data_IF_699286487285
#
_entry.id   IF_699286487285
#
_cell.length_a   1.000
_cell.length_b   1.000
_cell.length_c   1.000
_cell.angle_alpha   90.00
_cell.angle_beta   90.00
_cell.angle_gamma   90.00
#
_symmetry.space_group_name_H-M   'P 1'
#
loop_
_entity.id
_entity.type
_entity.pdbx_description
1 polymer ?
#
# COMPACT_ATOMS: atom_id res chain seq x y z
N UNK A 1 21.06 -0.47 7.15
CA UNK A 1 21.28 0.14 6.09
C UNK A 1 20.99 -0.73 5.33
N UNK A 2 19.38 -1.05 4.40
CA UNK A 2 19.03 -0.83 3.18
C UNK A 2 17.65 -0.23 2.55
N UNK A 3 18.01 0.64 2.45
CA UNK A 3 17.73 2.13 1.74
C UNK A 3 18.02 2.72 0.54
N UNK A 4 18.84 1.62 -0.43
CA UNK A 4 19.70 2.69 -1.42
C UNK A 4 18.43 3.06 -2.29
N UNK A 5 17.34 3.70 -2.32
CA UNK A 5 17.07 4.20 -3.51
C UNK A 5 17.73 4.79 -4.52
N UNK A 6 17.46 4.31 -5.85
CA UNK A 6 18.59 4.53 -6.70
C UNK A 6 18.03 6.01 -6.78
N UNK A 7 18.63 6.96 -7.24
CA UNK A 7 18.06 8.22 -7.75
C UNK A 7 18.97 7.93 -9.65
N UNK A 8 17.90 8.44 -10.12
CA UNK A 8 18.13 8.84 -11.31
C UNK A 8 17.19 8.76 -12.34
N UNK A 9 17.40 9.50 -13.51
CA UNK A 9 16.21 9.94 -14.66
C UNK A 9 15.88 8.53 -14.99
N UNK A 10 16.56 7.17 -14.65
CA UNK A 10 15.72 5.90 -15.45
C UNK A 10 14.70 5.52 -14.35
N UNK A 11 14.39 6.32 -13.45
CA UNK A 11 13.18 5.54 -12.35
C UNK A 11 11.80 6.03 -13.10
N UNK A 12 11.69 7.36 -13.61
CA UNK A 12 10.71 7.56 -14.67
C UNK A 12 9.61 6.68 -14.91
N UNK A 13 10.54 5.59 -15.82
CA UNK A 13 10.10 4.49 -16.85
C UNK A 13 9.00 4.05 -16.11
N UNK A 14 9.92 3.20 -15.04
CA UNK A 14 9.62 2.22 -14.14
C UNK A 14 8.01 1.68 -13.47
N UNK A 15 8.30 3.23 -13.08
CA UNK A 15 7.02 3.78 -12.16
C UNK A 15 5.70 3.68 -13.62
N UNK A 16 5.70 4.52 -14.62
CA UNK A 16 4.73 4.53 -15.20
C UNK A 16 4.56 3.22 -16.08
N UNK A 17 5.43 2.05 -15.75
CA UNK A 17 4.84 0.60 -16.42
C UNK A 17 4.10 -0.17 -14.60
N UNK A 18 4.84 0.34 -13.27
CA UNK A 18 4.09 0.39 -12.60
C UNK A 18 2.32 0.12 -12.57
N UNK A 19 1.95 1.70 -12.81
CA UNK A 19 0.69 1.73 -13.32
C UNK A 19 -0.30 1.12 -14.08
N UNK A 20 0.87 0.64 -15.40
CA UNK A 20 -0.05 -0.59 -16.47
C UNK A 20 -0.22 -1.77 -15.83
N UNK A 21 0.77 -2.44 -15.24
CA UNK A 21 0.58 -3.64 -14.68
C UNK A 21 -0.29 -3.73 -13.54
N UNK A 22 -0.17 -2.48 -12.53
CA UNK A 22 -1.58 -2.62 -11.57
C UNK A 22 -3.23 -2.15 -12.20
N UNK A 23 -2.84 -2.25 -13.36
CA UNK A 23 -4.33 -1.82 -14.17
C UNK A 23 -5.83 -2.54 -14.08
N UNK A 24 -5.21 -4.21 -13.21
CA UNK A 24 -6.74 -4.96 -12.32
C UNK A 24 -6.57 -4.57 -10.76
N UNK A 25 -6.11 -4.03 -10.78
CA UNK A 25 -6.43 -3.69 -9.23
C UNK A 25 -7.41 -2.97 -9.05
N UNK A 26 -8.36 -3.41 -8.21
CA UNK A 26 -9.74 -2.64 -8.55
C UNK A 26 -10.28 -1.35 -7.43
N UNK A 27 -9.10 -0.81 -7.60
CA UNK A 27 -9.05 0.25 -6.68
C UNK A 27 -10.10 1.49 -6.55
N UNK A 28 -11.53 1.13 -7.41
CA UNK A 28 -12.52 2.09 -7.75
C UNK A 28 -13.60 0.84 -6.88
N UNK A 29 -13.58 -0.13 -6.35
CA UNK A 29 -14.13 -1.19 -5.85
C UNK A 29 -13.57 -0.76 -3.85
N UNK A 30 -12.06 -0.32 -3.94
CA UNK A 30 -11.82 -0.45 -2.51
C UNK A 30 -11.72 0.77 -2.19
N UNK A 31 -11.86 1.81 -2.97
CA UNK A 31 -12.18 3.27 -2.42
C UNK A 31 -13.93 3.33 -2.10
N UNK A 32 -14.61 2.97 -2.65
CA UNK A 32 -16.09 2.94 -2.65
C UNK A 32 -16.10 2.12 -0.79
N UNK A 33 -15.84 0.70 -0.88
CA UNK A 33 -15.58 -0.15 0.42
C UNK A 33 -15.28 1.45 1.91
N UNK A 34 -13.82 1.81 1.27
CA UNK A 34 -13.30 2.82 2.31
C UNK A 34 -14.46 4.11 2.70
N UNK A 35 -15.02 4.25 1.91
CA UNK A 35 -16.13 5.87 2.05
C UNK A 35 -17.21 5.19 2.46
N UNK A 36 -17.75 3.87 2.49
CA UNK A 36 -18.61 3.68 3.13
C UNK A 36 -18.39 3.42 4.28
N UNK A 37 -17.23 3.01 4.82
CA UNK A 37 -16.57 2.64 6.48
C UNK A 37 -16.67 3.87 6.74
N UNK A 38 -15.98 4.71 6.53
CA UNK A 38 -15.65 6.27 7.02
C UNK A 38 -16.79 7.07 7.13
N UNK A 39 -18.10 6.82 6.68
CA UNK A 39 -19.34 7.50 6.88
C UNK A 39 -20.02 6.60 7.82
N UNK A 40 -19.97 5.13 8.12
CA UNK A 40 -20.56 4.59 8.71
C UNK A 40 -20.12 4.81 9.93
N UNK A 41 -19.10 5.86 10.58
CA UNK A 41 -18.24 6.08 11.34
C UNK A 41 -18.24 7.12 11.31
N UNK A 42 -19.20 8.54 11.32
CA UNK A 42 -19.82 9.54 10.99
C UNK A 42 -18.44 10.41 10.34
N UNK A 43 -17.27 10.07 9.33
CA UNK A 43 -17.30 10.57 8.90
C UNK A 43 -16.68 11.00 7.53
N UNK A 44 -17.91 11.96 7.30
CA UNK A 44 -18.24 12.35 5.87
C UNK A 44 -17.37 13.44 5.37
N UNK A 45 -16.27 14.17 5.95
CA UNK A 45 -15.67 15.11 5.30
C UNK A 45 -14.42 15.16 6.17
N UNK A 46 -12.98 16.18 5.51
CA UNK A 46 -11.98 16.14 6.52
C UNK A 46 -11.16 15.62 6.14
N UNK A 47 -9.98 15.90 6.86
CA UNK A 47 -8.67 15.24 6.09
C UNK A 47 -8.58 13.94 6.52
N UNK A 48 -8.01 13.18 5.84
CA UNK A 48 -7.99 11.64 5.38
C UNK A 48 -6.43 11.44 5.08
N UNK A 49 -5.95 10.47 5.72
CA UNK A 49 -4.35 10.25 5.11
C UNK A 49 -4.07 8.96 4.37
N UNK A 50 -3.74 8.75 3.47
CA UNK A 50 -3.22 7.69 2.81
C UNK A 50 -2.18 7.55 2.53
N UNK A 51 -1.60 6.08 3.49
CA UNK A 51 -0.18 6.48 3.99
C UNK A 51 0.56 4.74 3.19
N UNK A 52 1.58 5.01 2.65
CA UNK A 52 1.92 4.63 1.12
C UNK A 52 0.76 4.66 0.23
N UNK A 53 0.62 6.23 -0.76
CA UNK A 53 -0.14 6.38 -0.97
C UNK A 53 0.26 5.75 -2.79
N UNK A 54 1.78 5.49 -2.72
CA UNK A 54 2.00 5.51 -4.28
C UNK A 54 1.67 6.54 -5.04
N UNK A 55 1.50 6.12 -6.39
CA UNK A 55 1.22 7.40 -7.11
C UNK A 55 0.09 7.31 -7.07
N UNK A 56 -0.56 7.67 -6.07
CA UNK A 56 -2.01 8.87 -5.50
C UNK A 56 -3.13 8.17 -6.55
N UNK A 57 -3.12 6.70 -6.69
CA UNK A 57 -4.72 6.41 -7.53
C UNK A 57 -6.09 6.38 -6.67
N UNK A 58 -5.86 5.40 -4.95
CA UNK A 58 -6.78 5.63 -4.06
C UNK A 58 -6.83 7.04 -3.61
N UNK A 59 -5.60 7.88 -3.34
CA UNK A 59 -5.67 9.00 -2.68
C UNK A 59 -6.62 9.86 -3.82
N UNK A 60 -6.88 10.02 -5.15
CA UNK A 60 -7.90 10.66 -6.04
C UNK A 60 -8.88 10.40 -6.05
N UNK A 61 -9.12 9.13 -5.61
CA UNK A 61 -10.57 8.57 -5.90
C UNK A 61 -11.12 8.66 -4.04
N UNK A 62 -10.45 8.80 -3.26
CA UNK A 62 -11.00 9.65 -1.99
C UNK A 62 -10.66 11.00 -2.03
N UNK A 63 -10.46 11.79 -2.30
CA UNK A 63 -10.40 13.31 -2.52
C UNK A 63 -11.97 13.58 -3.50
N UNK A 64 -11.80 12.75 -4.61
CA UNK A 64 -13.44 12.80 -5.72
C UNK A 64 -14.49 12.27 -4.52
N UNK A 65 -14.38 11.77 -3.43
CA UNK A 65 -15.51 11.00 -2.79
C UNK A 65 -15.71 12.33 -1.62
N UNK A 66 -15.08 13.48 -1.67
CA UNK A 66 -15.37 14.52 -0.92
C UNK A 66 -14.16 14.77 -0.12
N UNK A 67 -13.24 14.07 0.38
CA UNK A 67 -11.89 14.28 1.35
C UNK A 67 -10.74 15.33 1.47
N UNK A 68 -10.45 16.34 2.40
CA UNK A 68 -9.37 16.49 2.00
C UNK A 68 -8.16 15.63 2.18
N UNK A 69 -7.22 15.27 1.07
CA UNK A 69 -6.27 14.02 1.47
C UNK A 69 -4.92 14.79 1.58
N UNK A 70 -4.73 13.87 2.36
CA UNK A 70 -2.48 13.93 2.60
C UNK A 70 -2.27 12.64 1.98
N UNK A 71 -1.50 12.27 0.62
CA UNK A 71 -0.94 11.16 0.36
C UNK A 71 0.39 11.36 0.96
N UNK A 72 0.94 10.08 1.88
CA UNK A 72 2.24 10.20 1.90
C UNK A 72 3.12 8.95 1.72
N UNK A 73 4.24 8.97 0.98
CA UNK A 73 5.01 7.72 0.66
C UNK A 73 6.04 8.05 1.24
N UNK A 74 7.22 7.26 1.16
CA UNK A 74 8.49 7.35 1.00
C UNK A 74 9.40 7.24 0.16
N UNK A 75 8.94 6.88 -1.20
CA UNK A 75 9.35 7.04 -2.82
C UNK A 75 9.27 8.33 -3.27
N UNK A 76 10.34 8.98 -3.44
CA UNK A 76 10.44 10.23 -4.34
C UNK A 76 10.24 10.39 -5.60
N UNK A 77 9.65 9.00 -6.35
CA UNK A 77 9.16 8.61 -7.79
C UNK A 77 8.18 8.38 -7.69
N UNK A 78 7.22 7.59 -7.26
CA UNK A 78 5.93 7.72 -6.41
C UNK A 78 5.08 8.80 -6.58
N UNK A 79 5.48 9.81 -5.41
CA UNK A 79 5.29 10.82 -4.77
C UNK A 79 5.56 11.98 -6.68
N UNK A 80 6.54 12.06 -7.51
CA UNK A 80 6.71 12.97 -8.38
C UNK A 80 4.86 12.16 -9.74
N UNK A 81 4.84 10.83 -9.48
CA UNK A 81 3.87 10.63 -10.95
C UNK A 81 2.37 10.77 -10.19
N UNK A 82 2.43 10.99 -8.66
CA UNK A 82 1.46 11.37 -8.10
C UNK A 82 0.58 13.01 -8.27
N UNK A 83 1.62 13.88 -7.92
CA UNK A 83 1.82 15.29 -8.28
C UNK A 83 1.23 15.75 -9.96
N UNK A 84 1.84 14.73 -11.16
CA UNK A 84 1.21 14.75 -12.11
C UNK A 84 -0.23 15.15 -12.74
N UNK A 85 -0.92 14.51 -11.94
CA UNK A 85 -2.35 14.55 -11.34
C UNK A 85 -3.06 15.96 -11.25
N UNK A 86 -2.28 16.74 -10.60
CA UNK A 86 -2.38 18.40 -10.54
C UNK A 86 -3.42 18.59 -10.04
N UNK A 87 -3.78 17.59 -8.53
CA UNK A 87 -5.26 18.06 -7.97
C UNK A 87 -5.16 18.64 -6.27
N UNK A 88 -5.12 19.93 -6.57
CA UNK A 88 -5.54 20.73 -5.25
C UNK A 88 -5.79 20.53 -4.09
N UNK A 89 -6.79 19.54 -4.21
CA UNK A 89 -7.47 18.85 -2.80
C UNK A 89 -6.10 17.91 -1.90
N UNK A 90 -5.36 17.38 -2.57
CA UNK A 90 -4.23 16.35 -2.23
C UNK A 90 -2.92 17.47 -2.05
N UNK A 91 -2.66 17.26 -0.54
CA UNK A 91 -1.29 17.30 -0.08
C UNK A 91 -0.51 15.98 0.22
N UNK A 92 0.99 15.97 -1.06
CA UNK A 92 1.69 14.87 -1.15
C UNK A 92 2.67 15.51 -0.56
N UNK A 93 3.35 14.40 0.75
CA UNK A 93 4.13 14.48 1.62
C UNK A 93 5.23 13.45 1.76
N UNK A 94 6.27 13.50 1.44
CA UNK A 94 7.53 12.84 1.37
C UNK A 94 8.12 11.92 2.97
N UNK A 95 7.64 11.31 3.47
CA UNK A 95 7.79 10.55 4.76
C UNK A 95 7.96 9.37 4.82
N UNK A 96 8.42 8.89 5.57
CA UNK A 96 8.55 7.34 6.06
C UNK A 96 7.29 7.15 7.17
N UNK A 97 6.58 6.27 6.92
CA UNK A 97 5.22 5.56 7.58
C UNK A 97 5.60 5.64 9.13
N UNK A 98 6.61 4.91 9.77
CA UNK A 98 7.41 5.29 11.18
C UNK A 98 7.40 6.15 11.92
N UNK A 99 7.40 7.39 11.57
CA UNK A 99 7.95 8.55 11.94
C UNK A 99 7.43 9.88 11.42
N UNK A 100 6.03 9.66 10.34
CA UNK A 100 4.85 10.15 9.82
C UNK A 100 4.16 11.47 10.95
N UNK A 101 4.06 12.79 9.89
CA UNK A 101 3.80 13.77 10.72
C UNK A 101 2.46 14.15 9.89
N UNK A 102 1.51 14.37 10.03
CA UNK A 102 1.01 15.24 8.78
C UNK A 102 0.10 16.75 8.83
N UNK A 103 1.06 17.63 10.10
CA UNK A 103 0.98 18.29 10.29
C UNK A 103 -0.75 18.69 10.89
N UNK A 104 -1.55 18.55 10.65
CA UNK A 104 -2.82 18.52 11.49
C UNK A 104 -3.39 16.96 11.98
N UNK A 105 -4.28 16.83 13.20
CA UNK A 105 -5.09 15.96 13.33
C UNK A 105 -6.08 15.60 12.59
N UNK A 106 -5.91 14.29 12.24
CA UNK A 106 -7.05 13.79 10.93
C UNK A 106 -8.05 12.78 11.28
N UNK A 107 -9.03 12.70 10.26
CA UNK A 107 -10.60 11.92 10.67
C UNK A 107 -10.11 10.59 10.47
N UNK A 108 -9.47 9.86 9.52
CA UNK A 108 -9.12 8.99 9.42
C UNK A 108 -7.46 8.77 8.66
N UNK A 109 -7.41 7.63 9.01
CA UNK A 109 -5.88 7.06 8.43
C UNK A 109 -6.32 5.74 7.31
N UNK A 110 -5.35 5.88 6.28
CA UNK A 110 -6.08 4.33 5.29
C UNK A 110 -4.61 3.85 4.66
N UNK A 111 -4.92 2.94 4.67
CA UNK A 111 -3.17 2.11 4.22
C UNK A 111 -3.83 0.99 3.36
N UNK A 112 -3.42 0.65 2.12
CA UNK A 112 -4.06 0.27 0.94
C UNK A 112 -3.14 -0.51 0.50
N UNK A 113 -3.01 -1.75 -0.66
CA UNK A 113 -2.03 -2.31 -1.29
C UNK A 113 -1.29 -3.12 -0.89
N UNK A 114 -1.61 -3.60 0.61
CA UNK A 114 -0.15 -4.57 1.19
C UNK A 114 0.91 -3.76 1.76
N UNK A 115 0.56 -1.79 2.12
CA UNK A 115 2.04 -1.22 2.00
C UNK A 115 2.52 -1.73 3.51
N UNK A 116 1.30 -1.97 4.54
CA UNK A 116 1.81 -2.29 5.80
C UNK A 116 3.03 -3.22 5.94
N UNK A 117 2.95 -4.76 4.79
CA UNK A 117 3.22 -5.94 4.73
C UNK A 117 5.14 -5.45 4.35
N UNK A 118 5.46 -4.19 4.14
CA UNK A 118 6.32 -3.86 3.63
C UNK A 118 7.38 -3.34 5.24
N UNK A 119 6.79 -3.53 5.91
CA UNK A 119 7.36 -3.14 7.55
C UNK A 119 7.58 -4.31 8.36
N UNK A 120 9.17 -4.77 8.10
CA UNK A 120 9.62 -6.26 8.44
C UNK A 120 9.54 -7.07 9.98
N UNK A 121 10.18 -6.03 10.69
CA UNK A 121 9.84 -5.44 11.98
C UNK A 121 9.24 -5.18 12.68
N UNK A 122 8.20 -5.96 13.36
CA UNK A 122 7.21 -5.79 14.60
C UNK A 122 7.70 -4.51 15.24
N UNK A 123 8.60 -3.95 15.78
CA UNK A 123 8.45 -2.98 16.61
C UNK A 123 8.80 -1.43 15.55
N UNK A 124 9.01 -1.44 14.60
CA UNK A 124 8.38 -1.10 13.44
C UNK A 124 7.34 -1.00 13.24
N UNK A 125 6.38 -1.87 12.89
CA UNK A 125 5.04 -0.98 12.75
C UNK A 125 4.40 -1.14 14.29
N UNK A 126 5.17 -1.28 15.21
CA UNK A 126 4.63 -0.33 16.32
C UNK A 126 4.66 1.13 16.07
N UNK A 127 5.86 1.39 15.82
CA UNK A 127 5.90 3.02 14.91
C UNK A 127 5.07 3.06 14.42
N UNK A 128 4.31 2.60 13.16
CA UNK A 128 3.96 3.42 12.29
C UNK A 128 2.15 3.18 12.97
N UNK A 129 1.63 2.44 13.89
CA UNK A 129 0.75 2.59 14.82
C UNK A 129 0.61 3.37 15.72
N UNK A 130 2.00 3.95 16.11
CA UNK A 130 1.53 4.88 17.33
C UNK A 130 1.54 6.11 16.51
N UNK A 131 2.69 6.60 15.30
CA UNK A 131 1.97 7.66 14.58
C UNK A 131 0.74 7.85 14.48
N UNK A 132 0.24 6.79 13.84
CA UNK A 132 -1.14 6.52 12.99
C UNK A 132 -2.09 6.89 14.44
N UNK A 133 -2.03 6.58 15.55
CA UNK A 133 -2.55 6.75 16.50
C UNK A 133 -2.09 8.58 17.24
N UNK A 134 -1.25 9.06 17.06
CA UNK A 134 -0.62 10.36 17.14
C UNK A 134 -1.44 11.41 16.39
N UNK A 135 -1.08 10.92 14.97
CA UNK A 135 -2.55 11.73 13.82
C UNK A 135 -3.80 11.53 14.38
N UNK A 136 -4.43 10.78 14.12
CA UNK A 136 -5.94 10.82 14.66
C UNK A 136 -6.03 11.65 15.80
N UNK A 137 -7.51 11.78 15.30
CA UNK A 137 -8.44 13.21 15.93
C UNK A 137 -9.38 11.10 17.32
N UNK A 138 -9.98 11.88 18.72
CA UNK A 138 -10.19 11.18 19.03
C UNK A 138 -11.38 10.26 18.16
N UNK A 139 -11.96 9.06 18.53
CA UNK A 139 -12.70 8.40 17.49
C UNK A 139 -12.26 8.19 16.02
N UNK A 140 -11.29 9.07 15.57
CA UNK A 140 -10.50 9.02 14.37
C UNK A 140 -10.52 6.96 13.90
N UNK A 141 -10.55 7.10 12.94
CA UNK A 141 -10.41 4.87 12.40
C UNK A 141 -9.47 5.24 11.67
N UNK A 142 -8.67 3.85 11.58
CA UNK A 142 -7.47 3.56 10.79
C UNK A 142 -8.21 1.86 9.87
N UNK A 143 -7.83 2.35 8.57
CA UNK A 143 -8.38 1.69 7.99
C UNK A 143 -7.15 0.67 6.84
N UNK A 144 -6.60 -0.48 6.93
CA UNK A 144 -5.56 -0.69 6.65
C UNK A 144 -6.04 -2.37 5.73
N UNK A 145 -5.04 -2.86 4.73
CA UNK A 145 -5.02 -4.12 4.16
C UNK A 145 -3.71 -4.82 4.64
N UNK A 146 -3.59 -6.20 4.62
CA UNK A 146 -2.70 -7.13 4.56
C UNK A 146 -2.67 -8.61 3.80
N UNK A 147 -1.67 -8.53 3.19
CA UNK A 147 -1.69 -10.18 2.69
C UNK A 147 -1.85 -11.16 3.65
N UNK A 148 -2.33 -12.33 4.00
CA UNK A 148 -2.39 -13.68 4.64
C UNK A 148 -1.26 -14.47 4.42
N UNK A 149 -1.58 -15.50 5.77
CA UNK A 149 -0.31 -16.41 5.63
C UNK A 149 -0.87 -17.45 4.64
N UNK A 150 -2.11 -17.47 4.17
CA UNK A 150 -2.56 -18.18 2.86
C UNK A 150 -2.06 -17.73 1.51
N UNK A 151 -2.25 -16.39 1.39
CA UNK A 151 -1.54 -16.08 0.14
C UNK A 151 -0.24 -16.00 0.42
N UNK A 152 0.93 -16.02 1.09
CA UNK A 152 2.37 -16.18 1.05
C UNK A 152 2.23 -18.06 1.17
N UNK A 153 1.49 -18.50 1.67
CA UNK A 153 2.43 -20.27 1.59
C UNK A 153 1.88 -21.20 0.75
N UNK A 154 0.26 -20.72 0.24
CA UNK A 154 -0.16 -21.39 -1.05
C UNK A 154 -0.43 -20.88 -2.26
N UNK A 155 -0.72 -19.55 -2.11
CA UNK A 155 -1.08 -18.79 -3.51
C UNK A 155 0.96 -18.68 -4.51
N UNK A 156 1.40 -17.69 -3.58
CA UNK A 156 2.61 -17.35 -3.83
C UNK A 156 3.77 -18.04 -3.93
N UNK A 157 4.39 -18.64 -2.50
CA UNK A 157 5.30 -19.90 -2.28
C UNK A 157 6.13 -19.61 -2.69
N UNK A 158 6.84 -20.29 -3.66
CA UNK A 158 7.98 -20.53 -4.78
C UNK A 158 7.63 -20.47 -6.25
N UNK A 159 6.59 -19.95 -6.19
CA UNK A 159 6.17 -19.46 -7.57
C UNK A 159 6.68 -18.39 -8.43
N UNK A 160 6.68 -18.64 -9.43
CA UNK A 160 6.95 -17.65 -10.46
C UNK A 160 5.53 -16.88 -11.69
N UNK A 161 5.56 -16.04 -11.46
CA UNK A 161 4.18 -15.10 -12.01
C UNK A 161 4.84 -14.33 -13.48
N UNK A 162 4.39 -14.56 -14.35
CA UNK A 162 4.89 -13.79 -15.86
C UNK A 162 4.15 -13.04 -16.45
N UNK A 163 4.01 -11.78 -16.81
CA UNK A 163 3.33 -11.35 -17.70
C UNK A 163 3.64 -10.66 -18.70
N UNK A 164 2.74 -10.79 -19.90
CA UNK A 164 4.05 -10.27 -21.11
C UNK A 164 2.59 -9.33 -22.22
N UNK A 165 2.81 -7.91 -22.13
CA UNK A 165 2.02 -6.72 -22.84
C UNK A 165 2.99 -6.43 -23.86
N UNK A 166 1.67 -5.52 -24.94
CA UNK A 166 3.16 -4.82 -26.17
C UNK A 166 4.13 -3.87 -25.98
N UNK A 167 4.00 -3.03 -24.79
CA UNK A 167 4.35 -2.65 -23.67
C UNK A 167 5.72 -2.50 -23.03
N UNK A 168 5.47 -3.81 -22.54
CA UNK A 168 6.49 -4.62 -21.60
C UNK A 168 6.06 -5.74 -21.04
N UNK A 169 6.72 -6.63 -20.18
CA UNK A 169 6.75 -7.84 -19.87
C UNK A 169 6.89 -7.77 -18.18
N UNK A 170 6.99 -8.54 -17.02
CA UNK A 170 7.71 -8.56 -16.32
C UNK A 170 7.44 -10.30 -16.06
N UNK A 171 8.17 -10.58 -15.13
CA UNK A 171 8.87 -11.96 -14.17
C UNK A 171 8.79 -11.53 -12.84
N UNK A 172 7.98 -12.02 -12.17
CA UNK A 172 8.09 -12.23 -10.68
C UNK A 172 8.09 -13.39 -10.25
N UNK A 173 9.00 -13.67 -9.67
CA UNK A 173 9.93 -15.01 -8.85
C UNK A 173 10.12 -14.47 -7.02
N UNK A 174 9.17 -15.36 -6.50
CA UNK A 174 8.48 -15.83 -4.90
C UNK A 174 9.38 -16.54 -4.11
N UNK A 175 9.72 -16.09 -2.87
CA UNK A 175 10.04 -17.49 -2.07
C UNK A 175 9.69 -16.75 -0.84
N UNK A 176 8.72 -18.02 -0.12
CA UNK A 176 8.23 -17.10 1.35
C UNK A 176 9.32 -18.02 2.02
N UNK A 177 9.50 -17.77 3.09
CA UNK A 177 10.81 -18.35 4.66
C UNK A 177 9.74 -18.11 5.72
N UNK A 178 8.72 -19.41 6.16
CA UNK A 178 7.89 -19.79 7.00
C UNK A 178 8.89 -19.24 8.41
N UNK A 179 9.37 -19.65 8.79
CA UNK A 179 10.53 -19.50 9.92
C UNK A 179 10.48 -17.79 10.17
N UNK A 180 10.91 -17.73 9.19
CA UNK A 180 11.26 -15.83 9.35
C UNK A 180 10.14 -15.07 8.94
N UNK A 181 8.79 -15.74 8.73
CA UNK A 181 7.54 -14.97 7.80
C UNK A 181 7.78 -14.04 7.12
N UNK A 182 8.87 -14.37 6.07
CA UNK A 182 9.51 -13.29 4.93
C UNK A 182 8.75 -13.77 3.78
N UNK A 183 8.39 -13.14 2.97
CA UNK A 183 8.41 -13.26 1.43
C UNK A 183 9.11 -12.52 0.58
N UNK A 184 10.23 -12.96 0.23
CA UNK A 184 10.83 -12.08 -0.42
C UNK A 184 10.28 -12.39 -2.42
N UNK A 185 10.70 -11.15 -3.35
CA UNK A 185 10.17 -11.51 -4.64
C UNK A 185 10.93 -10.41 -5.25
N UNK A 186 11.89 -11.16 -6.47
CA UNK A 186 12.27 -10.77 -6.88
C UNK A 186 11.47 -10.45 -8.49
N UNK A 187 11.42 -9.05 -8.89
CA UNK A 187 11.30 -8.17 -9.98
C UNK A 187 11.88 -7.98 -11.15
N UNK A 188 11.77 -8.63 -11.83
CA UNK A 188 12.24 -8.72 -13.16
C UNK A 188 11.53 -7.72 -14.29
N UNK A 189 11.39 -6.71 -15.15
CA UNK A 189 10.87 -5.83 -15.82
C UNK A 189 11.87 -5.60 -16.86
N UNK A 190 10.81 -5.67 -18.30
CA UNK A 190 11.54 -5.78 -19.65
C UNK A 190 10.31 -4.45 -20.03
N UNK A 191 10.65 -3.11 -20.28
CA UNK A 191 10.07 -2.13 -20.28
C UNK A 191 10.29 -1.71 -22.19
N UNK A 192 9.26 -1.62 -23.21
CA UNK A 192 9.75 -0.97 -24.43
C UNK A 192 9.52 0.18 -24.43
N UNK A 193 11.29 0.44 -25.31
CA UNK A 193 11.65 1.98 -25.26
C UNK A 193 10.89 2.41 -26.86
N UNK A 194 10.76 3.27 -26.91
CA UNK A 194 10.50 4.32 -28.44
C UNK A 194 11.93 4.29 -29.39
N UNK A 195 11.81 3.60 -30.28
CA UNK A 195 12.63 3.54 -30.83
C UNK A 195 12.66 3.72 -32.60
N UNK A 196 13.63 5.06 -33.37
CA UNK A 196 13.19 5.44 -34.72
C UNK A 196 13.32 4.51 -35.51
N UNK A 197 13.95 3.34 -35.15
CA UNK A 197 14.18 1.80 -36.33
C UNK A 197 12.99 0.87 -35.58
N UNK A 198 12.88 0.09 -36.86
CA UNK A 198 11.67 -0.85 -37.00
C UNK A 198 11.79 -2.00 -35.99
N UNK A 199 13.22 -2.37 -34.86
CA UNK A 199 13.78 -3.17 -34.13
C UNK A 199 13.09 -2.59 -32.95
N UNK A 200 12.07 -3.61 -32.39
CA UNK A 200 11.96 -3.37 -30.46
C UNK A 200 12.99 -3.76 -29.51
N UNK A 201 13.54 -2.23 -29.20
CA UNK A 201 14.44 -2.62 -28.00
C UNK A 201 13.66 -2.35 -26.93
N UNK A 202 13.97 -3.19 -25.42
CA UNK A 202 13.72 -3.47 -24.39
C UNK A 202 14.70 -2.82 -23.41
N UNK A 203 14.29 -2.22 -22.14
CA UNK A 203 15.19 -2.14 -20.96
C UNK A 203 14.69 -2.81 -20.11
N UNK A 204 15.54 -3.48 -19.19
CA UNK A 204 15.36 -4.98 -18.41
C UNK A 204 15.74 -3.62 -16.98
N UNK A 205 15.37 -4.04 -16.03
CA UNK A 205 15.02 -3.29 -14.46
C UNK A 205 15.20 -4.95 -13.88
N UNK A 206 15.63 -4.63 -12.29
CA UNK A 206 15.59 -6.08 -11.88
C UNK A 206 15.14 -5.32 -10.40
N UNK A 207 14.37 -5.62 -9.28
CA UNK A 207 14.13 -5.47 -7.65
C UNK A 207 13.90 -6.51 -6.86
N UNK A 208 14.44 -6.15 -5.88
CA UNK A 208 13.96 -7.21 -4.79
C UNK A 208 13.12 -6.69 -3.52
N UNK A 209 11.93 -6.76 -3.79
CA UNK A 209 11.07 -6.70 -1.98
C UNK A 209 11.12 -7.90 -1.31
N UNK A 210 10.76 -6.89 0.07
CA UNK A 210 10.47 -8.25 1.04
C UNK A 210 9.49 -7.75 1.88
N UNK A 211 8.24 -8.72 2.00
CA UNK A 211 6.98 -8.71 2.62
C UNK A 211 6.90 -9.28 4.17
N UNK A 212 6.39 -9.05 5.25
CA UNK A 212 6.56 -9.43 6.52
C UNK A 212 4.78 -10.04 6.50
N UNK A 213 4.45 -11.42 6.70
CA UNK A 213 3.55 -12.10 6.57
C UNK A 213 2.73 -11.50 8.57
N UNK A 214 2.14 -10.93 8.71
CA UNK A 214 1.86 -11.07 9.66
C UNK A 214 0.17 -11.82 10.89
N UNK A 215 0.13 -12.30 12.17
CA UNK A 215 -1.09 -12.63 11.75
C UNK A 215 -2.00 -11.36 12.57
N UNK A 216 -3.57 -12.17 12.51
CA UNK A 216 -4.20 -11.31 13.01
C UNK A 216 -4.08 -10.59 14.63
N UNK A 217 -3.69 -11.52 15.19
CA UNK A 217 -3.08 -11.71 16.67
C UNK A 217 -2.39 -10.98 16.94
N UNK A 218 -1.63 -11.08 16.25
CA UNK A 218 0.02 -10.08 16.30
C UNK A 218 -0.44 -8.39 16.26
N UNK A 219 -1.25 -8.20 15.34
CA UNK A 219 -1.94 -7.32 14.71
C UNK A 219 -2.81 -5.93 15.35
N UNK A 220 -3.34 -7.38 16.42
CA UNK A 220 -4.41 -6.71 17.36
C UNK A 220 -3.72 -6.19 18.58
N UNK A 221 -2.44 -7.54 19.11
CA UNK A 221 -1.63 -6.86 20.16
C UNK A 221 -0.87 -5.41 19.96
N UNK A 222 -0.05 -5.29 18.47
CA UNK A 222 0.57 -4.23 18.37
C UNK A 222 -0.60 -2.72 18.13
N UNK A 223 -1.04 -3.24 17.49
CA UNK A 223 -2.36 -1.89 17.58
C UNK A 223 -3.02 -1.37 19.04
N UNK A 224 -3.08 -2.28 19.87
CA UNK A 224 -3.81 -2.00 21.35
C UNK A 224 -2.59 -1.61 22.38
N UNK A 225 -1.27 -2.04 21.94
CA UNK A 225 -0.22 -1.11 22.46
C UNK A 225 0.35 0.28 22.03
N UNK A 226 -0.01 0.54 21.35
CA UNK A 226 -0.05 1.92 20.43
C UNK A 226 -1.45 2.71 20.56
N UNK A 227 -2.18 2.64 21.55
CA UNK A 227 -3.55 3.39 21.64
C UNK A 227 -4.58 3.14 21.17
N UNK A 228 -4.43 2.14 19.90
CA UNK A 228 -5.32 2.14 19.12
C UNK A 228 -6.73 0.72 19.66
N UNK A 229 -7.88 0.99 19.06
CA UNK A 229 -8.94 -0.47 19.58
C UNK A 229 -8.82 -0.83 18.33
N UNK A 230 -8.85 -2.42 18.51
CA UNK A 230 -8.57 -3.54 17.31
C UNK A 230 -10.86 -3.59 17.42
N UNK A 231 -11.24 -2.81 15.83
CA UNK A 231 -12.90 -3.47 16.11
C UNK A 231 -13.25 -4.46 14.98
N UNK A 232 -12.55 -4.66 14.38
CA UNK A 232 -12.82 -6.04 13.33
C UNK A 232 -11.84 -6.17 12.11
N UNK A 233 -12.09 -6.91 11.70
CA UNK A 233 -11.01 -7.98 10.30
C UNK A 233 -12.12 -8.26 9.56
N UNK A 234 -12.03 -8.03 7.97
CA UNK A 234 -13.00 -8.69 7.36
C UNK A 234 -12.10 -9.01 6.06
N UNK A 235 -13.11 -10.35 5.40
CA UNK A 235 -12.26 -10.60 3.56
C UNK A 235 -12.02 -8.98 2.87
N UNK A 236 -10.61 -9.26 2.54
CA UNK A 236 -10.36 -7.79 1.68
C UNK A 236 -11.43 -7.24 1.08
N UNK A 237 -11.42 -5.72 1.46
CA UNK A 237 -12.76 -5.06 1.00
C UNK A 237 -14.08 -5.30 0.59
N UNK A 238 -14.61 -6.41 1.58
CA UNK A 238 -16.00 -6.84 2.16
C UNK A 238 -16.30 -6.47 3.58
N UNK A 239 -18.18 -6.93 3.58
CA UNK A 239 -18.17 -7.72 5.36
C UNK A 239 -18.23 -8.84 5.40
N UNK A 240 -17.84 -9.58 4.40
CA UNK A 240 -17.64 -11.21 4.42
C UNK A 240 -16.58 -11.61 6.00
N UNK A 241 -16.75 -12.26 6.79
CA UNK A 241 -15.96 -12.91 7.34
C UNK A 241 -14.53 -13.47 6.86
N UNK A 242 -13.40 -13.56 7.50
CA UNK A 242 -12.45 -13.74 7.33
C UNK A 242 -12.60 -15.74 7.05
N UNK A 243 -11.73 -15.85 5.93
CA UNK A 243 -12.17 -17.66 5.38
C UNK A 243 -10.65 -17.80 5.85
N UNK A 244 -10.46 -19.02 6.02
CA UNK A 244 -9.17 -19.65 5.62
C UNK A 244 -8.61 -19.65 4.37
N UNK A 245 -8.91 -19.93 3.11
CA UNK A 245 -8.15 -18.92 1.99
C UNK A 245 -8.83 -17.51 1.33
N UNK A 246 -8.93 -17.09 2.66
CA UNK A 246 -9.01 -15.34 2.20
C UNK A 246 -7.35 -14.74 1.62
N UNK A 247 -6.99 -14.12 0.98
CA UNK A 247 -5.95 -14.07 0.22
C UNK A 247 -5.36 -12.85 0.66
N UNK A 248 -6.38 -11.72 1.29
CA UNK A 248 -6.00 -10.49 1.66
C UNK A 248 -7.10 -9.81 3.08
N UNK A 249 -6.82 -9.86 3.67
CA UNK A 249 -8.03 -9.21 4.80
C UNK A 249 -7.85 -7.42 5.54
N UNK A 250 -8.85 -6.88 5.16
CA UNK A 250 -9.01 -5.36 6.03
C UNK A 250 -9.59 -5.27 7.19
N UNK A 251 -8.03 -4.59 7.97
CA UNK A 251 -8.41 -4.31 9.50
C UNK A 251 -9.40 -3.02 9.57
N UNK A 252 -10.07 -3.06 10.58
CA UNK A 252 -10.99 -1.68 11.28
C UNK A 252 -10.35 -1.61 12.77
N UNK A 253 -9.29 -0.26 12.88
CA UNK A 253 -9.36 0.14 14.12
C UNK A 253 -9.67 1.73 14.24
N UNK A 254 -9.94 2.06 15.65
CA UNK A 254 -10.69 3.85 15.98
C UNK A 254 -9.32 3.87 17.12
N UNK A 255 -8.74 5.24 17.36
CA UNK A 255 -8.17 5.88 18.24
C UNK A 255 -9.46 6.13 19.47
N UNK A 256 -8.53 5.40 20.95
CA UNK A 256 -9.86 5.27 21.96
C UNK A 256 -10.03 7.04 22.27
#
# INVERSE_FOLDING_TARGET
EISACLVGSEMCIRDRVYDMFMDNVPYEVWSRYIVEKLRANGIDSGYVVDLGCGTGKLTTLLADAGYDMIGIDNSFDMLDMALEREDDRILYLMQDMREFEPGEKVSAVVSACDSINYILEPEDLQAVFFCVSESLKEGGIFIFDINTPYKYEVLMADNTIAENRDEGSFIWDNYYDADEKINEYDLTLFIKEQSEDEDDIYKKFEETHFQRCYEISELKELLEQSGLVFDAVYDAYTDDQVKCDSEKVTVIAHKA
#
